data_IF_740340561656
#
_entry.id   IF_740340561656
#
_cell.length_a   1.000
_cell.length_b   1.000
_cell.length_c   1.000
_cell.angle_alpha   90.00
_cell.angle_beta   90.00
_cell.angle_gamma   90.00
#
_symmetry.space_group_name_H-M   'P 1'
#
loop_
_entity.id
_entity.type
_entity.pdbx_description
1 polymer ?
#
# COMPACT_ATOMS: atom_id res chain seq x y z
N UNK A 1 27.19 -91.75 -32.01
CA UNK A 1 27.90 -91.18 -31.49
C UNK A 1 27.52 -89.48 -30.90
N UNK A 2 27.24 -89.45 -30.13
CA UNK A 2 26.17 -88.10 -29.67
C UNK A 2 27.55 -86.59 -29.39
N UNK A 3 27.03 -85.86 -30.28
CA UNK A 3 27.45 -84.23 -29.37
C UNK A 3 25.89 -83.38 -29.54
N UNK A 4 25.93 -83.09 -28.22
CA UNK A 4 24.60 -81.71 -28.03
C UNK A 4 25.46 -80.34 -28.37
N UNK A 5 25.47 -79.10 -28.78
CA UNK A 5 25.25 -78.15 -28.76
C UNK A 5 24.60 -77.76 -27.61
N UNK A 6 24.65 -76.81 -26.51
CA UNK A 6 23.98 -75.93 -25.97
C UNK A 6 23.96 -74.42 -26.33
N UNK A 7 23.14 -73.59 -26.83
CA UNK A 7 22.58 -72.61 -26.94
C UNK A 7 22.31 -71.63 -25.84
N UNK A 8 23.56 -70.85 -25.75
CA UNK A 8 23.03 -69.73 -24.64
C UNK A 8 22.39 -68.54 -25.35
N UNK A 9 21.23 -68.76 -24.87
CA UNK A 9 19.97 -67.06 -24.47
C UNK A 9 20.45 -66.19 -24.08
N UNK A 10 21.53 -65.33 -24.73
CA UNK A 10 21.35 -63.76 -24.09
C UNK A 10 19.98 -63.08 -24.12
N UNK A 11 19.53 -63.00 -22.69
CA UNK A 11 18.45 -62.05 -22.53
C UNK A 11 18.41 -60.74 -22.65
N UNK A 12 18.23 -59.61 -23.60
CA UNK A 12 18.73 -58.24 -23.09
C UNK A 12 17.42 -57.50 -22.55
N UNK A 13 17.66 -57.47 -21.44
CA UNK A 13 17.09 -56.73 -20.79
C UNK A 13 17.53 -54.75 -20.71
N UNK A 14 15.86 -54.63 -21.82
CA UNK A 14 16.31 -53.14 -22.28
C UNK A 14 15.04 -52.20 -20.57
N UNK A 15 16.27 -51.84 -20.08
CA UNK A 15 15.83 -51.08 -19.01
C UNK A 15 14.76 -49.50 -19.71
N UNK A 16 13.91 -49.19 -19.39
CA UNK A 16 12.82 -47.84 -19.86
C UNK A 16 13.50 -47.33 -18.73
N UNK A 17 13.92 -46.33 -18.63
CA UNK A 17 13.74 -44.92 -17.97
C UNK A 17 13.08 -44.10 -17.99
N UNK A 18 11.55 -44.37 -17.01
CA UNK A 18 11.09 -43.37 -16.98
C UNK A 18 11.13 -41.79 -16.24
N UNK A 19 11.37 -40.72 -17.37
CA UNK A 19 12.05 -39.74 -16.57
C UNK A 19 10.97 -38.97 -15.93
N UNK A 20 10.38 -39.67 -14.72
CA UNK A 20 9.54 -38.14 -14.20
C UNK A 20 9.94 -37.02 -13.99
N UNK A 21 9.39 -36.21 -14.83
CA UNK A 21 9.59 -34.64 -14.56
C UNK A 21 8.30 -34.47 -13.58
N UNK A 22 9.45 -34.10 -12.34
CA UNK A 22 8.72 -33.46 -11.51
C UNK A 22 8.09 -31.73 -11.75
N UNK A 23 7.06 -31.99 -12.15
CA UNK A 23 6.41 -30.39 -12.26
C UNK A 23 6.57 -29.58 -11.11
N UNK A 24 7.62 -28.72 -11.05
CA UNK A 24 7.82 -28.13 -9.98
C UNK A 24 6.37 -27.09 -10.10
N UNK A 25 5.31 -27.37 -8.86
CA UNK A 25 4.67 -26.90 -8.34
C UNK A 25 4.91 -25.24 -8.30
N UNK A 26 4.32 -24.09 -8.75
CA UNK A 26 4.66 -22.57 -8.01
C UNK A 26 4.65 -22.73 -6.78
N UNK A 27 5.51 -22.43 -5.64
CA UNK A 27 5.76 -22.06 -4.87
C UNK A 27 4.50 -21.15 -4.24
N UNK A 28 3.47 -21.51 -3.56
CA UNK A 28 2.35 -20.89 -3.33
C UNK A 28 2.99 -20.27 -2.05
N UNK A 29 2.78 -18.48 -2.61
CA UNK A 29 3.99 -17.67 -1.57
C UNK A 29 3.00 -17.70 -0.23
N UNK A 30 3.40 -18.46 0.54
CA UNK A 30 2.59 -18.42 1.74
C UNK A 30 2.95 -16.95 2.75
N UNK A 31 3.46 -16.01 2.37
CA UNK A 31 3.71 -14.79 2.82
C UNK A 31 1.61 -14.14 2.87
N UNK A 32 1.75 -13.84 4.20
CA UNK A 32 0.17 -13.38 4.47
C UNK A 32 -0.36 -11.97 3.47
N UNK A 33 -1.51 -11.93 3.08
CA UNK A 33 -1.61 -11.04 2.10
C UNK A 33 -1.86 -9.72 2.75
N UNK A 34 -1.23 -8.90 2.80
CA UNK A 34 -1.24 -7.48 3.23
C UNK A 34 -2.62 -6.90 3.47
N UNK A 35 -2.74 -6.01 4.40
CA UNK A 35 -4.24 -4.99 4.66
C UNK A 35 -3.47 -4.06 4.63
N UNK A 36 -4.30 -3.16 3.31
CA UNK A 36 -3.89 -1.55 3.26
C UNK A 36 -5.32 -0.79 3.45
N UNK A 37 -4.74 0.22 4.57
CA UNK A 37 -5.83 1.45 4.37
C UNK A 37 -4.91 2.03 3.84
N UNK A 38 -6.20 3.41 3.56
CA UNK A 38 -5.78 4.23 2.46
C UNK A 38 -6.68 5.83 2.94
N UNK A 39 -6.12 6.66 3.27
CA UNK A 39 -6.40 8.08 3.91
C UNK A 39 -6.11 8.96 2.96
N UNK A 40 -6.96 9.72 2.48
CA UNK A 40 -7.22 10.73 1.68
C UNK A 40 -6.99 12.10 2.81
N UNK A 41 -6.16 13.00 2.07
CA UNK A 41 -6.28 14.62 2.29
C UNK A 41 -7.28 15.36 1.28
N UNK A 42 -8.53 15.87 2.35
CA UNK A 42 -9.67 16.19 1.40
C UNK A 42 -9.09 18.15 2.03
N UNK A 43 -8.36 18.40 2.76
CA UNK A 43 -8.53 19.78 3.82
C UNK A 43 -8.02 20.82 1.95
N UNK A 44 -8.25 21.99 2.77
CA UNK A 44 -7.95 23.23 1.97
C UNK A 44 -6.31 23.11 1.71
N UNK A 45 -5.50 23.07 2.19
CA UNK A 45 -4.20 23.67 2.21
C UNK A 45 -3.92 22.47 1.12
N UNK A 46 -4.11 20.74 1.42
CA UNK A 46 -3.91 19.95 0.27
C UNK A 46 -4.28 20.19 -1.51
N UNK A 47 -5.37 20.64 -1.52
CA UNK A 47 -6.45 21.53 -2.41
C UNK A 47 -5.08 22.60 -2.95
N UNK A 48 -5.15 23.37 -2.18
CA UNK A 48 -4.43 25.12 -2.95
C UNK A 48 -2.81 24.51 -3.13
N UNK A 49 -2.01 23.67 -2.57
CA UNK A 49 -0.36 23.00 -2.97
C UNK A 49 -0.86 22.82 -4.75
N UNK A 50 -2.06 22.40 -5.03
CA UNK A 50 -2.48 21.84 -6.55
C UNK A 50 -2.44 20.21 -6.54
N UNK A 51 -1.92 19.77 -5.45
CA UNK A 51 -1.76 18.56 -5.29
C UNK A 51 -2.63 17.52 -5.08
N UNK A 52 -4.13 17.57 -4.79
CA UNK A 52 -5.23 17.32 -4.32
C UNK A 52 -5.66 16.38 -5.77
N UNK A 53 -5.57 16.81 -7.17
CA UNK A 53 -6.18 16.31 -8.65
C UNK A 53 -4.96 15.58 -9.10
N UNK A 54 -4.41 15.85 -9.28
CA UNK A 54 -2.71 14.65 -9.59
C UNK A 54 -3.30 13.11 -7.90
N UNK A 55 -3.20 13.36 -7.12
CA UNK A 55 -3.33 12.56 -6.30
C UNK A 55 -4.44 11.52 -6.49
N UNK A 56 -5.72 12.19 -6.69
CA UNK A 56 -6.82 10.88 -6.91
C UNK A 56 -6.13 10.81 -8.14
N UNK A 57 -6.03 10.81 -9.50
CA UNK A 57 -5.57 10.10 -10.44
C UNK A 57 -4.61 8.99 -10.50
N UNK A 58 -3.50 9.66 -9.12
CA UNK A 58 -2.68 8.49 -8.87
C UNK A 58 -2.86 7.55 -8.01
N UNK A 59 -3.68 7.49 -7.25
CA UNK A 59 -4.52 6.71 -6.49
C UNK A 59 -5.29 5.94 -7.21
N UNK A 60 -6.25 5.92 -8.06
CA UNK A 60 -6.68 5.31 -9.37
C UNK A 60 -6.06 4.25 -9.86
N UNK A 61 -4.92 4.94 -10.12
CA UNK A 61 -3.85 3.26 -10.93
C UNK A 61 -3.26 2.56 -9.28
N UNK A 62 -2.43 3.34 -8.71
CA UNK A 62 -2.20 2.71 -7.19
C UNK A 62 -3.14 1.72 -7.00
N UNK A 63 -4.67 2.09 -6.68
CA UNK A 63 -5.54 1.24 -6.07
C UNK A 63 -5.78 0.06 -7.08
N UNK A 64 -6.03 0.30 -8.66
CA UNK A 64 -6.24 -0.62 -9.49
C UNK A 64 -5.04 -1.34 -9.28
N UNK A 65 -3.72 -1.12 -9.45
CA UNK A 65 -2.09 -1.93 -9.56
C UNK A 65 -2.58 -3.11 -8.45
N UNK A 66 -2.39 -2.64 -7.09
CA UNK A 66 -3.00 -3.28 -6.18
C UNK A 66 -4.22 -4.40 -6.26
N UNK A 67 -5.31 -4.30 -6.45
CA UNK A 67 -6.39 -4.80 -6.58
C UNK A 67 -5.79 -6.25 -7.77
N UNK A 68 -5.07 -5.76 -8.80
CA UNK A 68 -4.66 -6.59 -9.91
C UNK A 68 -3.33 -7.22 -10.25
N UNK A 69 -2.90 -6.87 -8.72
CA UNK A 69 -1.54 -7.56 -8.53
C UNK A 69 -0.20 -7.30 -9.60
N UNK A 70 -0.36 -5.86 -10.24
CA UNK A 70 0.38 -5.59 -11.52
C UNK A 70 1.78 -5.52 -11.23
N UNK A 71 2.91 -5.10 -11.80
CA UNK A 71 4.06 -5.51 -11.90
C UNK A 71 4.84 -5.23 -10.58
N UNK A 72 4.10 -6.92 -9.87
CA UNK A 72 4.84 -7.14 -8.51
C UNK A 72 4.05 -6.68 -7.45
N UNK A 73 3.04 -5.77 -7.46
CA UNK A 73 2.40 -5.07 -6.36
C UNK A 73 1.62 -6.57 -5.53
N UNK A 74 1.57 -6.17 -4.52
CA UNK A 74 0.62 -7.59 -3.51
C UNK A 74 -0.60 -7.36 -3.88
N UNK A 75 -1.54 -8.05 -4.15
CA UNK A 75 -2.55 -7.91 -3.87
C UNK A 75 -3.42 -8.10 -2.39
N UNK A 76 -3.84 -6.83 -1.87
CA UNK A 76 -4.12 -7.20 -0.32
C UNK A 76 -5.47 -8.24 0.11
N UNK A 77 -5.19 -8.15 1.22
CA UNK A 77 -6.42 -9.44 2.02
C UNK A 77 -7.40 -8.42 1.55
N UNK A 78 -7.45 -7.22 2.53
CA UNK A 78 -8.41 -6.01 2.61
C UNK A 78 -8.11 -4.87 2.53
N UNK A 79 -8.49 -3.92 1.63
CA UNK A 79 -8.63 -2.68 1.98
C UNK A 79 -9.43 -1.71 1.87
N UNK A 80 -9.08 -0.51 2.70
CA UNK A 80 -9.66 0.56 3.11
C UNK A 80 -9.49 1.51 2.62
N UNK A 81 -10.32 2.33 2.28
CA UNK A 81 -10.35 4.09 1.92
C UNK A 81 -11.01 5.29 2.27
N UNK A 82 -10.38 5.94 3.26
CA UNK A 82 -11.44 6.97 3.88
C UNK A 82 -10.51 8.20 3.71
N UNK A 83 -11.81 9.13 3.99
CA UNK A 83 -11.04 10.55 4.57
C UNK A 83 -10.44 10.91 5.84
N UNK A 84 -9.18 11.39 5.99
CA UNK A 84 -8.40 12.05 7.13
C UNK A 84 -9.03 12.83 7.65
N UNK A 85 -9.24 14.20 6.89
CA UNK A 85 -9.91 15.23 7.55
C UNK A 85 -11.75 15.46 8.20
N UNK A 86 -11.90 16.52 8.47
CA UNK A 86 -13.21 16.35 8.42
C UNK A 86 -13.36 17.83 8.24
N UNK A 87 -14.86 18.21 9.09
CA UNK A 87 -15.89 19.93 8.83
C UNK A 87 -15.38 19.87 10.59
N UNK A 88 -15.23 18.77 11.14
CA UNK A 88 -15.13 18.81 12.97
C UNK A 88 -14.10 18.11 13.30
N UNK A 89 -13.27 18.32 14.65
CA UNK A 89 -12.34 17.59 15.31
C UNK A 89 -13.52 16.11 15.68
N UNK A 90 -12.57 15.56 15.57
CA UNK A 90 -12.95 13.56 16.01
C UNK A 90 -14.06 13.44 15.16
N UNK A 91 -14.79 13.89 13.96
CA UNK A 91 -15.97 13.45 13.16
C UNK A 91 -15.72 11.97 12.19
N UNK A 92 -16.58 10.94 12.84
CA UNK A 92 -16.14 9.32 11.76
C UNK A 92 -16.29 9.89 10.79
N UNK A 93 -15.05 8.85 10.23
CA UNK A 93 -15.28 8.42 9.04
C UNK A 93 -15.73 7.39 8.14
N UNK A 94 -16.18 7.34 7.38
CA UNK A 94 -16.78 6.44 6.54
C UNK A 94 -15.67 5.66 5.47
N UNK A 95 -15.31 4.34 6.28
CA UNK A 95 -14.35 3.65 5.21
C UNK A 95 -15.29 2.83 3.72
N UNK A 96 -14.68 2.96 2.60
CA UNK A 96 -15.06 2.04 1.41
C UNK A 96 -14.00 1.08 1.73
N UNK A 97 -14.65 -0.36 1.71
CA UNK A 97 -14.12 -1.37 1.40
C UNK A 97 -13.15 -1.74 0.04
N UNK A 98 -12.85 -3.17 0.12
CA UNK A 98 -12.17 -3.46 -1.70
C UNK A 98 -13.33 -3.86 -2.22
N UNK A 99 -14.50 -4.35 -1.83
CA UNK A 99 -15.56 -4.21 -2.71
C UNK A 99 -16.12 -3.22 -3.31
N UNK A 100 -15.89 -2.20 -2.53
CA UNK A 100 -16.39 -1.15 -3.72
C UNK A 100 -15.56 -0.80 -4.75
N UNK A 101 -14.51 -1.25 -4.70
CA UNK A 101 -13.39 -1.01 -6.06
C UNK A 101 -13.64 -2.20 -6.87
N UNK A 102 -13.91 -3.09 -6.62
CA UNK A 102 -13.54 -4.82 -7.17
C UNK A 102 -14.58 -4.45 -8.68
N UNK A 103 -13.55 -5.57 -9.41
CA UNK A 103 -14.59 -5.38 -10.99
C UNK A 103 -14.29 -4.26 -11.70
N UNK A 104 -13.74 -2.34 -11.11
CA UNK A 104 -13.70 -1.45 -11.70
C UNK A 104 -12.69 -1.03 -12.44
N UNK A 105 -12.58 -0.16 -13.31
CA UNK A 105 -11.54 0.15 -14.17
C UNK A 105 -10.53 1.37 -13.51
N UNK A 106 -9.54 2.11 -13.84
CA UNK A 106 -8.81 3.28 -13.14
C UNK A 106 -9.66 4.52 -13.23
N UNK A 107 -10.56 4.36 -14.29
CA UNK A 107 -11.27 5.77 -14.62
C UNK A 107 -12.42 5.88 -13.85
N UNK A 108 -13.50 4.55 -13.09
CA UNK A 108 -14.52 4.27 -12.55
C UNK A 108 -13.68 4.32 -10.89
N UNK A 109 -12.70 3.43 -10.74
CA UNK A 109 -11.90 4.02 -9.31
C UNK A 109 -11.91 5.74 -9.39
N UNK A 110 -10.77 6.26 -10.18
CA UNK A 110 -10.70 7.88 -9.76
C UNK A 110 -12.14 8.66 -9.33
N UNK A 111 -13.46 8.75 -10.64
CA UNK A 111 -14.25 9.31 -10.61
C UNK A 111 -15.07 8.53 -9.22
N UNK A 112 -15.07 7.66 -8.49
CA UNK A 112 -15.82 7.36 -7.27
C UNK A 112 -14.58 7.67 -6.23
N UNK A 113 -13.33 7.75 -6.08
CA UNK A 113 -12.73 8.63 -5.42
C UNK A 113 -13.33 10.13 -5.35
N UNK A 114 -13.35 10.59 -6.45
CA UNK A 114 -13.65 12.38 -6.11
C UNK A 114 -14.89 12.71 -5.48
N UNK A 115 -15.98 11.66 -6.08
CA UNK A 115 -17.33 11.64 -5.34
C UNK A 115 -17.41 11.31 -3.99
N UNK A 116 -16.19 10.39 -3.33
CA UNK A 116 -16.90 10.61 -2.10
C UNK A 116 -15.56 11.22 -0.88
N UNK A 117 -14.58 11.59 -2.07
CA UNK A 117 -13.94 12.17 -1.15
C UNK A 117 -13.72 13.83 -1.68
N UNK A 118 -14.73 14.79 -1.47
CA UNK A 118 -14.66 16.14 -1.98
C UNK A 118 -13.46 16.86 -1.55
N UNK A 119 -12.99 17.90 -1.77
CA UNK A 119 -12.40 18.68 -1.54
C UNK A 119 -12.82 19.71 -0.35
N UNK A 120 -13.81 19.30 0.36
CA UNK A 120 -14.32 20.19 1.45
C UNK A 120 -13.91 20.29 2.87
N UNK A 121 -12.79 19.36 3.31
CA UNK A 121 -12.89 19.65 4.70
C UNK A 121 -12.02 20.82 5.45
N UNK A 122 -12.19 20.95 6.69
CA UNK A 122 -11.20 21.83 7.15
C UNK A 122 -10.55 21.40 7.69
N UNK A 123 -10.29 20.69 8.36
CA UNK A 123 -9.45 19.85 9.31
C UNK A 123 -8.93 18.56 8.68
N UNK A 124 -7.60 18.48 9.23
CA UNK A 124 -6.94 17.12 9.18
C UNK A 124 -6.52 16.35 10.40
N UNK A 125 -7.27 15.34 10.76
CA UNK A 125 -7.33 14.88 12.10
C UNK A 125 -6.48 13.23 11.81
N UNK A 126 -5.67 13.44 11.92
CA UNK A 126 -4.64 12.07 11.80
C UNK A 126 -5.09 11.44 12.74
N UNK A 127 -5.33 11.34 13.92
CA UNK A 127 -5.47 10.75 15.65
C UNK A 127 -6.79 10.13 14.96
N UNK A 128 -7.73 10.65 15.31
CA UNK A 128 -9.30 9.91 14.57
C UNK A 128 -8.98 9.11 13.43
N UNK A 129 -8.40 9.08 12.40
CA UNK A 129 -8.35 8.31 11.11
C UNK A 129 -7.48 6.87 11.76
N UNK A 130 -6.18 7.15 12.37
CA UNK A 130 -5.91 6.47 13.31
C UNK A 130 -6.12 5.09 14.74
N UNK A 131 -7.10 5.98 14.72
CA UNK A 131 -7.98 4.96 15.74
C UNK A 131 -8.86 4.34 15.28
N UNK A 132 -9.58 4.78 14.05
CA UNK A 132 -10.40 4.25 13.42
C UNK A 132 -9.61 3.21 12.53
N UNK A 133 -8.39 2.94 12.08
CA UNK A 133 -7.87 1.81 11.92
C UNK A 133 -7.35 0.81 12.41
N UNK A 134 -7.12 1.10 13.51
CA UNK A 134 -6.37 0.78 14.46
C UNK A 134 -8.55 -0.07 15.40
N UNK A 135 -9.32 0.07 14.94
CA UNK A 135 -10.50 -0.29 15.16
C UNK A 135 -11.14 -1.48 14.77
N UNK A 136 -11.18 -0.75 12.94
CA UNK A 136 -11.33 -1.92 11.94
C UNK A 136 -10.13 -2.97 11.88
N UNK A 137 -9.20 -2.51 11.84
CA UNK A 137 -8.00 -3.86 12.27
C UNK A 137 -8.10 -5.14 13.26
N UNK A 138 -8.57 -4.12 14.30
CA UNK A 138 -9.02 -5.63 14.95
C UNK A 138 -10.95 -6.56 15.11
N UNK A 139 -11.43 -5.43 14.92
CA UNK A 139 -12.52 -5.93 14.31
C UNK A 139 -12.69 -6.92 13.05
N UNK A 140 -11.95 -6.67 11.86
CA UNK A 140 -12.00 -8.01 10.99
C UNK A 140 -10.73 -8.70 11.11
N UNK A 141 -10.06 -8.37 12.61
CA UNK A 141 -8.79 -9.79 12.90
C UNK A 141 -8.08 -9.91 11.83
N UNK A 142 -7.24 -8.70 11.65
CA UNK A 142 -6.39 -8.06 10.52
C UNK A 142 -4.85 -7.88 11.50
N UNK A 143 -4.58 -8.16 12.67
CA UNK A 143 -3.69 -8.07 13.83
C UNK A 143 -2.16 -8.82 13.36
N UNK A 144 -2.95 -10.14 13.00
CA UNK A 144 -2.02 -11.31 12.31
C UNK A 144 -0.93 -10.45 11.30
N UNK A 145 -1.87 -9.91 10.30
CA UNK A 145 -1.07 -9.35 8.29
C UNK A 145 -0.46 -8.25 8.65
N UNK A 146 0.62 -8.40 7.85
CA UNK A 146 1.51 -7.14 7.82
C UNK A 146 0.28 -5.79 7.20
N UNK A 147 0.03 -4.66 7.88
CA UNK A 147 -0.32 -3.49 7.46
C UNK A 147 0.07 -2.20 7.09
N UNK A 148 -0.15 -2.09 6.34
CA UNK A 148 0.43 -0.57 5.14
C UNK A 148 -0.77 0.35 5.82
N UNK A 149 -0.30 1.52 6.23
CA UNK A 149 -1.43 2.58 6.15
C UNK A 149 -1.08 3.31 4.77
N UNK A 150 -1.38 3.91 4.20
CA UNK A 150 -1.07 5.14 2.76
C UNK A 150 -1.57 6.29 3.25
N UNK A 151 -0.87 7.49 3.54
CA UNK A 151 -1.14 8.70 3.58
C UNK A 151 -1.27 9.39 2.50
N UNK A 152 -2.64 10.14 1.58
CA UNK A 152 -2.70 10.58 0.81
C UNK A 152 -2.59 12.30 1.40
N UNK A 153 -1.68 13.42 1.21
CA UNK A 153 -1.63 13.99 2.17
C UNK A 153 -0.36 15.26 2.21
N UNK A 154 -0.34 16.21 2.23
CA UNK A 154 0.66 17.12 2.40
C UNK A 154 0.77 17.20 4.11
N UNK A 155 0.56 16.49 4.76
CA UNK A 155 0.45 15.66 5.89
C UNK A 155 1.26 16.62 6.84
N UNK A 156 0.20 17.94 6.86
CA UNK A 156 0.34 19.24 7.71
C UNK A 156 -0.95 18.46 8.76
N UNK A 157 -0.68 18.65 10.02
CA UNK A 157 -2.10 18.77 11.03
C UNK A 157 -2.71 19.98 11.30
N UNK A 158 -4.15 20.07 11.29
CA UNK A 158 -5.04 21.15 11.62
C UNK A 158 -5.76 21.31 12.55
N UNK A 159 -5.53 20.68 13.44
CA UNK A 159 -6.80 20.10 14.48
C UNK A 159 -6.12 21.47 15.43
N UNK A 160 -6.82 22.49 15.99
CA UNK A 160 -6.16 23.31 16.66
C UNK A 160 -6.26 23.01 17.90
N UNK A 161 -4.84 23.28 18.53
CA UNK A 161 -4.53 22.66 19.85
C UNK A 161 -4.32 24.53 21.19
N UNK A 162 -4.54 24.68 22.06
CA UNK A 162 -4.35 25.44 22.93
C UNK A 162 -2.80 25.90 22.96
N UNK A 163 -2.74 26.91 22.60
CA UNK A 163 -0.85 27.23 23.34
C UNK A 163 0.04 26.44 22.15
N UNK A 164 -0.71 26.31 21.02
CA UNK A 164 0.58 25.33 20.09
C UNK A 164 0.11 26.30 18.64
N UNK A 165 0.97 26.51 18.58
CA UNK A 165 1.18 27.54 16.72
C UNK A 165 1.36 26.44 15.69
N UNK A 166 -0.07 26.31 14.62
CA UNK A 166 0.13 25.83 13.77
C UNK A 166 1.46 25.46 13.12
N UNK A 167 1.42 24.32 12.30
CA UNK A 167 2.98 23.84 11.63
C UNK A 167 3.88 23.95 12.46
N UNK A 168 4.35 23.65 13.83
CA UNK A 168 5.25 23.63 14.69
C UNK A 168 5.44 22.12 15.03
N UNK A 169 6.74 21.40 15.38
CA UNK A 169 7.21 20.63 15.69
C UNK A 169 6.45 20.08 16.71
N UNK A 170 5.94 21.20 17.69
CA UNK A 170 5.19 20.37 19.03
C UNK A 170 3.51 19.77 17.98
N UNK A 171 2.88 20.64 16.93
CA UNK A 171 2.04 20.10 16.69
C UNK A 171 2.07 18.30 16.10
N UNK A 172 3.27 18.09 15.34
CA UNK A 172 3.39 16.63 14.80
C UNK A 172 3.83 15.62 16.05
N UNK A 173 4.18 16.20 16.86
CA UNK A 173 4.70 15.56 18.58
C UNK A 173 3.09 15.07 19.03
N UNK A 174 1.98 15.57 18.97
CA UNK A 174 0.48 15.56 19.33
C UNK A 174 -0.30 14.47 18.35
N UNK A 175 0.46 13.86 16.77
CA UNK A 175 0.28 12.54 16.25
C UNK A 175 0.49 11.28 17.02
N UNK A 176 -0.52 10.85 17.06
CA UNK A 176 -0.71 9.88 18.04
C UNK A 176 -0.71 7.93 17.11
N UNK A 177 0.49 7.80 17.45
CA UNK A 177 0.38 6.40 16.21
C UNK A 177 0.44 5.15 17.52
N UNK A 178 0.06 5.29 19.07
CA UNK A 178 0.05 4.26 19.80
C UNK A 178 -1.49 3.49 19.47
N UNK A 179 -2.94 3.62 19.42
CA UNK A 179 -3.81 2.73 18.07
C UNK A 179 -2.92 1.85 17.65
N UNK A 180 -2.29 2.17 16.24
CA UNK A 180 -1.45 1.66 15.73
C UNK A 180 -0.15 0.63 15.89
N UNK A 181 0.43 1.02 17.17
CA UNK A 181 1.99 0.12 17.90
C UNK A 181 1.95 -1.18 17.79
N UNK A 182 0.73 -1.78 18.61
CA UNK A 182 0.52 -3.17 18.71
C UNK A 182 -0.26 -3.83 17.98
N UNK A 183 -0.85 -3.53 16.55
CA UNK A 183 -1.91 -4.12 15.83
C UNK A 183 -0.53 -5.32 14.93
N UNK A 184 0.03 -5.23 14.23
CA UNK A 184 1.33 -5.90 13.77
C UNK A 184 2.37 -5.56 14.00
N UNK A 185 3.35 -6.87 14.01
CA UNK A 185 4.83 -6.77 14.13
C UNK A 185 4.97 -5.66 12.52
N UNK A 186 4.68 -5.99 11.68
CA UNK A 186 5.10 -5.12 10.38
C UNK A 186 3.62 -4.16 9.71
N UNK A 187 3.94 -3.52 10.86
CA UNK A 187 2.96 -1.93 10.60
C UNK A 187 4.00 -1.21 9.76
N UNK A 188 3.38 -0.59 9.24
CA UNK A 188 3.70 0.38 8.30
C UNK A 188 2.96 1.60 7.42
N UNK A 189 3.11 3.11 7.78
CA UNK A 189 2.63 4.38 7.72
C UNK A 189 3.55 4.80 6.32
N UNK A 190 3.09 4.97 5.61
CA UNK A 190 3.13 5.49 4.34
C UNK A 190 2.73 7.30 4.23
N UNK A 191 3.87 8.19 3.85
CA UNK A 191 3.07 9.68 3.53
C UNK A 191 3.94 9.70 2.52
N UNK A 192 2.84 10.39 1.78
CA UNK A 192 2.79 10.73 0.14
C UNK A 192 2.30 12.03 -0.08
N UNK A 193 3.51 12.92 -0.37
CA UNK A 193 3.07 14.33 -1.05
C UNK A 193 3.51 15.59 0.06
N UNK A 194 4.11 15.29 0.90
CA UNK A 194 4.44 16.34 1.78
C UNK A 194 5.88 16.96 1.07
N UNK A 195 6.07 18.04 1.22
CA UNK A 195 6.94 19.06 1.38
C UNK A 195 8.22 18.49 2.16
N UNK A 196 9.43 18.60 1.90
CA UNK A 196 10.85 17.81 2.60
C UNK A 196 10.51 18.77 3.81
N UNK A 197 10.08 19.56 4.62
CA UNK A 197 9.79 20.29 5.87
C UNK A 197 9.36 19.29 7.00
N UNK A 198 7.93 19.27 5.84
CA UNK A 198 6.94 17.92 6.39
C UNK A 198 7.27 16.50 6.73
N UNK A 199 7.98 16.20 5.85
CA UNK A 199 8.67 14.97 6.04
C UNK A 199 9.57 14.61 7.16
N UNK A 200 10.65 15.53 7.20
CA UNK A 200 11.07 15.97 8.10
C UNK A 200 10.59 15.76 9.50
N UNK A 201 9.84 16.60 9.79
CA UNK A 201 9.33 16.56 11.16
C UNK A 201 7.60 15.32 11.05
N UNK A 202 7.61 14.77 10.36
CA UNK A 202 7.15 13.52 10.66
C UNK A 202 8.17 12.48 10.97
N UNK A 203 9.15 12.39 10.43
CA UNK A 203 9.86 11.54 10.68
C UNK A 203 10.69 12.08 12.32
N UNK A 204 10.77 13.19 12.85
CA UNK A 204 11.52 13.48 13.84
C UNK A 204 10.69 13.44 14.85
N UNK A 205 9.78 14.08 15.06
CA UNK A 205 8.60 14.71 15.92
C UNK A 205 7.48 13.73 16.10
N UNK A 206 6.99 12.87 15.39
CA UNK A 206 5.76 12.40 15.47
C UNK A 206 6.60 11.15 16.44
N UNK A 207 5.78 11.04 17.45
CA UNK A 207 6.42 9.67 18.62
C UNK A 207 6.37 8.31 18.23
N UNK A 208 6.80 7.38 18.21
CA UNK A 208 6.36 5.88 17.46
C UNK A 208 7.68 5.13 17.89
N UNK A 209 7.14 3.89 18.51
CA UNK A 209 8.12 2.64 19.24
C UNK A 209 8.35 1.70 17.55
N UNK A 210 7.21 1.13 17.53
CA UNK A 210 7.45 0.06 16.34
C UNK A 210 6.80 0.00 14.76
N UNK A 211 5.86 1.44 15.03
CA UNK A 211 5.58 1.27 13.42
C UNK A 211 6.11 2.02 12.66
N UNK A 212 6.61 1.45 11.68
CA UNK A 212 7.60 2.08 10.49
C UNK A 212 7.12 3.12 9.56
N UNK A 213 7.89 4.26 9.41
CA UNK A 213 7.34 5.43 8.88
C UNK A 213 8.49 5.85 8.06
N UNK A 214 7.62 5.76 6.46
CA UNK A 214 8.29 6.29 5.27
C UNK A 214 7.58 7.42 4.83
N UNK A 215 8.00 8.40 3.58
CA UNK A 215 7.76 9.56 3.12
C UNK A 215 8.18 9.36 1.62
N UNK A 216 7.62 9.74 0.77
CA UNK A 216 7.54 10.56 -0.65
C UNK A 216 7.28 11.45 -0.83
N UNK A 217 8.45 12.51 -0.84
CA UNK A 217 7.43 14.00 -1.18
C UNK A 217 6.87 14.46 -2.58
N UNK A 218 6.33 15.26 -2.64
CA UNK A 218 5.86 16.18 -3.30
C UNK A 218 6.34 15.94 -4.43
N UNK A 219 7.81 16.62 -4.74
CA UNK A 219 8.42 16.39 -5.69
C UNK A 219 9.00 15.21 -6.50
N UNK A 220 8.89 14.05 -5.54
CA UNK A 220 9.09 12.44 -6.67
C UNK A 220 7.22 12.21 -6.91
N UNK A 221 6.50 12.79 -5.93
CA UNK A 221 5.21 12.28 -6.78
C UNK A 221 5.04 12.87 -7.91
N UNK A 222 5.32 14.24 -8.25
CA UNK A 222 5.09 14.74 -9.47
C UNK A 222 5.60 13.94 -10.61
N UNK A 223 6.64 13.27 -10.51
CA UNK A 223 7.12 12.43 -11.86
C UNK A 223 6.66 11.09 -11.87
N UNK A 224 5.71 10.56 -11.46
CA UNK A 224 4.74 9.23 -11.99
C UNK A 224 3.70 9.60 -13.10
N UNK A 225 3.90 10.67 -13.00
CA UNK A 225 2.99 10.72 -14.88
C UNK A 225 3.66 10.57 -16.15
N UNK A 226 5.09 10.79 -15.64
CA UNK A 226 5.89 10.20 -16.72
C UNK A 226 6.57 8.88 -17.31
N UNK A 227 5.62 8.26 -16.17
CA UNK A 227 6.47 7.10 -16.35
C UNK A 227 5.42 6.38 -17.13
N UNK A 228 4.08 7.07 -17.63
CA UNK A 228 3.06 6.60 -18.19
C UNK A 228 3.22 6.47 -19.85
N UNK A 229 2.92 5.30 -20.18
CA UNK A 229 3.08 5.10 -21.64
C UNK A 229 1.78 5.45 -22.61
N UNK A 230 1.52 6.24 -23.02
CA UNK A 230 0.24 6.59 -24.04
C UNK A 230 0.26 5.27 -24.85
N UNK A 231 -1.17 5.25 -24.76
CA UNK A 231 -2.13 3.67 -25.81
C UNK A 231 -1.70 2.43 -25.07
N UNK A 232 -1.11 2.54 -23.84
CA UNK A 232 -0.58 1.35 -23.22
C UNK A 232 -1.69 0.90 -22.10
N UNK A 233 -2.03 -0.42 -22.27
CA UNK A 233 -3.07 -0.69 -21.20
C UNK A 233 -2.32 -0.77 -19.81
N UNK A 234 -3.10 -1.08 -18.92
CA UNK A 234 -3.05 -0.64 -17.37
C UNK A 234 -1.83 -1.55 -17.01
N UNK A 235 -2.02 -2.96 -17.49
CA UNK A 235 -1.37 -4.21 -17.58
C UNK A 235 -0.14 -4.10 -17.68
N UNK A 236 -0.04 -3.37 -18.77
CA UNK A 236 1.50 -3.55 -19.27
C UNK A 236 2.38 -2.05 -19.32
N UNK A 237 1.83 -1.00 -17.93
CA UNK A 237 2.37 -0.14 -17.87
C UNK A 237 3.88 -0.62 -16.65
N UNK A 238 4.65 -0.75 -17.40
CA UNK A 238 5.59 -1.45 -16.44
C UNK A 238 7.03 -0.78 -15.92
N UNK A 239 7.34 0.47 -16.92
CA UNK A 239 7.61 1.95 -16.16
C UNK A 239 7.03 2.35 -14.47
N UNK A 240 6.31 2.30 -15.12
CA UNK A 240 4.53 2.98 -13.67
C UNK A 240 5.16 2.05 -12.77
N UNK A 241 4.67 0.92 -12.97
CA UNK A 241 4.76 -0.21 -11.34
C UNK A 241 6.13 -0.40 -11.01
N UNK A 242 6.79 -0.25 -11.96
CA UNK A 242 8.51 -0.68 -11.28
C UNK A 242 8.26 1.32 -10.75
N UNK A 243 8.15 2.23 -11.29
CA UNK A 243 8.11 3.69 -10.47
C UNK A 243 7.44 3.26 -8.93
N UNK A 244 6.12 2.75 -8.89
CA UNK A 244 5.41 3.06 -8.05
C UNK A 244 6.07 2.02 -6.31
N UNK A 245 6.69 0.91 -6.74
CA UNK A 245 7.51 -0.31 -6.28
C UNK A 245 8.87 0.13 -5.79
N UNK A 246 9.56 1.69 -6.20
CA UNK A 246 10.30 2.06 -6.06
C UNK A 246 10.08 3.67 -5.63
N UNK A 247 8.89 3.91 -5.24
CA UNK A 247 8.81 5.19 -4.50
C UNK A 247 8.24 4.97 -3.83
N UNK A 248 6.77 4.50 -3.87
CA UNK A 248 5.67 4.87 -3.03
C UNK A 248 5.78 3.34 -1.97
N UNK A 249 5.75 2.11 -2.96
CA UNK A 249 5.71 0.76 -1.96
C UNK A 249 6.75 -0.39 -1.90
N UNK A 250 7.74 0.87 -1.74
CA UNK A 250 9.69 -0.16 -1.44
C UNK A 250 8.97 -0.93 -0.28
N UNK A 251 9.90 -1.74 -0.38
CA UNK A 251 10.17 -3.11 1.26
C UNK A 251 11.82 -2.43 0.92
N UNK A 252 11.80 -2.11 2.51
CA UNK A 252 13.37 -2.37 3.09
C UNK A 252 13.27 -3.74 3.10
N UNK A 253 14.66 -4.73 2.71
CA UNK A 253 15.11 -5.91 2.79
C UNK A 253 16.16 -5.51 3.68
N UNK A 254 15.81 -5.96 4.94
CA UNK A 254 16.85 -6.14 5.86
C UNK A 254 18.18 -7.47 5.19
N UNK A 255 18.98 -7.13 4.54
CA UNK A 255 20.00 -7.95 4.51
C UNK A 255 20.01 -8.80 5.88
N UNK A 256 19.96 -9.95 5.82
CA UNK A 256 19.80 -10.93 6.75
C UNK A 256 21.93 -10.80 7.12
N UNK A 257 22.21 -10.46 7.95
CA UNK A 257 23.83 -10.60 8.68
C UNK A 257 24.46 -11.99 8.25
#
# INVERSE_FOLDING_TARGET
MSRRADSLGVALLAGVLLATTAMAQPATDHRLRESLFVGVDTSGSFVQAGDYGPAMTFLGYYLYGHLNGLGGLGQPRELFVAAIGGKEASEPKAFHPILDFAGKDITQIEADLKRWFPPTDTLTDFNVFFAQVARIAKERNLVLSPITVLLVTDGIPDVPVPGVRPGSAAMYQRIDLGPLEYLSRNLTVRLIYPNPKVGEHWRKEVPRQRVKLWTTESEVMKGWRAQLAAGVDPGDQARLWKWVRDNVDFRVRLRPL
#
